data_IF_795880236516
#
_entry.id   IF_795880236516
#
_cell.length_a   1.000
_cell.length_b   1.000
_cell.length_c   1.000
_cell.angle_alpha   90.00
_cell.angle_beta   90.00
_cell.angle_gamma   90.00
#
_symmetry.space_group_name_H-M   'P 1'
#
loop_
_entity.id
_entity.type
_entity.pdbx_description
1 polymer ?
#
# COMPACT_ATOMS: atom_id res chain seq x y z
N UNK A 1 22.89 10.71 10.14
CA UNK A 1 21.94 9.54 9.45
C UNK A 1 22.31 9.21 8.42
N UNK A 2 22.80 7.78 8.10
CA UNK A 2 22.65 7.37 6.40
C UNK A 2 21.79 7.91 5.70
N UNK A 3 21.35 8.54 4.79
CA UNK A 3 20.89 8.58 3.86
C UNK A 3 20.61 7.77 3.13
N UNK A 4 18.80 6.83 3.61
CA UNK A 4 18.62 5.96 2.88
C UNK A 4 18.21 6.16 1.59
N UNK A 5 18.61 5.06 0.51
CA UNK A 5 18.24 5.27 -0.66
C UNK A 5 16.54 5.73 -0.80
N UNK A 6 15.70 5.78 -1.91
CA UNK A 6 14.56 5.77 -1.80
C UNK A 6 14.19 3.88 -2.22
N UNK A 7 14.79 4.12 -3.62
CA UNK A 7 14.77 2.09 -3.61
C UNK A 7 14.73 1.45 -2.45
N UNK A 8 15.36 1.70 -1.56
CA UNK A 8 15.32 1.08 -0.34
C UNK A 8 14.51 1.16 0.55
N UNK A 9 13.96 2.66 0.63
CA UNK A 9 13.05 2.72 1.89
C UNK A 9 11.62 2.13 1.08
N UNK A 10 11.12 2.04 -0.26
CA UNK A 10 10.28 1.33 -1.14
C UNK A 10 10.45 -0.09 -0.44
N UNK A 11 11.02 -0.63 -0.65
CA UNK A 11 11.53 -2.49 -0.56
C UNK A 11 11.23 -2.40 0.98
N UNK A 12 11.36 -1.47 1.59
CA UNK A 12 11.29 -1.51 3.17
C UNK A 12 9.76 -1.57 3.18
N UNK A 13 9.48 -0.62 2.79
CA UNK A 13 7.68 -0.84 2.91
C UNK A 13 7.00 -1.76 2.35
N UNK A 14 7.42 -2.25 1.67
CA UNK A 14 6.95 -3.29 0.82
C UNK A 14 7.44 -4.50 1.91
N UNK A 15 8.08 -4.68 2.44
CA UNK A 15 8.78 -6.25 3.08
C UNK A 15 7.70 -6.31 4.25
N UNK A 16 7.90 -4.60 4.61
CA UNK A 16 6.79 -4.09 6.30
C UNK A 16 5.34 -4.74 5.66
N UNK A 17 4.75 -4.48 4.57
CA UNK A 17 3.48 -4.62 4.04
C UNK A 17 3.34 -6.06 4.38
N UNK A 18 3.98 -6.95 3.60
CA UNK A 18 3.78 -8.07 3.27
C UNK A 18 4.19 -9.00 4.42
N UNK A 19 5.14 -8.34 5.93
CA UNK A 19 5.20 -9.26 7.16
C UNK A 19 3.81 -8.81 7.93
N UNK A 20 2.73 -7.62 7.78
CA UNK A 20 1.52 -7.31 8.26
C UNK A 20 0.73 -8.31 7.60
N UNK A 21 0.97 -8.61 6.65
CA UNK A 21 -0.34 -9.62 5.87
C UNK A 21 0.18 -10.77 6.25
N UNK A 22 1.33 -11.54 6.43
CA UNK A 22 1.39 -12.39 7.31
C UNK A 22 1.19 -12.84 8.30
N UNK A 23 0.85 -11.68 9.35
CA UNK A 23 0.75 -11.47 10.63
C UNK A 23 -1.03 -11.44 10.72
N UNK A 24 -1.62 -10.90 10.02
CA UNK A 24 -2.69 -10.90 10.11
C UNK A 24 -3.61 -12.31 9.89
N UNK A 25 -3.18 -12.94 8.63
CA UNK A 25 -3.24 -14.71 8.55
C UNK A 25 -3.01 -15.42 9.45
N UNK A 26 -2.01 -15.18 10.00
CA UNK A 26 -1.87 -15.90 11.16
C UNK A 26 -2.27 -15.95 12.82
N UNK A 27 -2.73 -14.76 12.58
CA UNK A 27 -3.57 -13.97 13.75
C UNK A 27 -4.58 -14.79 13.76
N UNK A 28 -5.59 -14.45 12.52
CA UNK A 28 -7.00 -14.90 12.45
C UNK A 28 -6.81 -16.57 12.20
N UNK A 29 -5.51 -17.57 11.96
CA UNK A 29 -5.37 -18.87 11.55
C UNK A 29 -5.44 -19.30 13.34
N UNK A 30 -5.30 -18.34 14.36
CA UNK A 30 -5.64 -18.79 15.88
C UNK A 30 -7.13 -18.57 16.36
N UNK A 31 -7.80 -18.04 15.79
CA UNK A 31 -8.88 -17.26 16.02
C UNK A 31 -9.76 -18.98 16.44
N UNK A 32 -10.15 -19.58 15.54
CA UNK A 32 -10.73 -20.88 15.60
C UNK A 32 -10.15 -22.07 16.75
N UNK A 33 -8.34 -21.75 17.48
CA UNK A 33 -8.37 -22.59 18.06
C UNK A 33 -8.96 -22.98 19.42
N UNK A 34 -9.21 -21.82 20.26
CA UNK A 34 -9.53 -21.47 21.38
C UNK A 34 -11.18 -22.54 21.28
N UNK A 35 -11.78 -22.54 20.57
CA UNK A 35 -13.25 -23.00 20.55
C UNK A 35 -13.29 -24.61 19.91
N UNK A 36 -12.39 -24.78 18.77
CA UNK A 36 -11.52 -25.86 19.42
C UNK A 36 -11.46 -27.00 20.53
N UNK A 37 -10.44 -26.63 21.05
CA UNK A 37 -9.79 -26.39 22.68
C UNK A 37 -11.01 -26.69 23.23
N UNK A 38 -11.64 -25.63 23.52
CA UNK A 38 -13.06 -26.29 24.41
C UNK A 38 -13.73 -27.35 24.08
N UNK A 39 -14.49 -27.20 22.84
CA UNK A 39 -14.97 -28.25 22.29
C UNK A 39 -14.45 -29.48 22.78
N UNK A 40 -13.26 -30.21 22.68
CA UNK A 40 -12.14 -31.18 23.43
C UNK A 40 -12.45 -31.56 24.39
N UNK A 41 -12.26 -30.13 25.38
CA UNK A 41 -12.06 -30.33 26.37
C UNK A 41 -13.58 -30.91 27.14
N UNK A 42 -14.35 -30.66 26.80
CA UNK A 42 -15.66 -30.69 27.22
C UNK A 42 -15.85 -32.05 26.74
N UNK A 43 -15.58 -32.62 25.76
CA UNK A 43 -16.16 -34.14 25.19
C UNK A 43 -14.97 -35.21 25.93
N UNK A 44 -14.10 -34.49 26.61
CA UNK A 44 -12.90 -35.28 26.86
C UNK A 44 -13.48 -34.86 28.52
N UNK A 45 -14.30 -34.11 29.26
CA UNK A 45 -14.78 -34.89 30.54
C UNK A 45 -16.11 -35.16 30.59
N UNK A 46 -16.85 -35.11 29.45
CA UNK A 46 -17.99 -36.21 29.15
C UNK A 46 -17.79 -37.94 29.25
N UNK A 47 -16.60 -37.90 28.40
CA UNK A 47 -16.24 -39.05 28.45
C UNK A 47 -15.47 -39.44 29.55
N UNK A 48 -14.64 -38.91 30.30
CA UNK A 48 -14.27 -39.36 31.48
C UNK A 48 -15.30 -39.51 33.10
N UNK A 49 -16.19 -38.45 32.57
CA UNK A 49 -17.23 -38.97 33.61
C UNK A 49 -17.87 -40.21 33.64
N UNK A 50 -18.03 -40.76 32.40
CA UNK A 50 -18.83 -41.92 32.29
C UNK A 50 -18.28 -43.10 32.29
N UNK A 51 -16.59 -43.12 32.30
CA UNK A 51 -15.78 -44.13 32.79
C UNK A 51 -15.97 -45.11 33.91
N UNK A 52 -16.42 -44.24 34.87
CA UNK A 52 -15.72 -44.66 36.64
C UNK A 52 -17.36 -45.51 36.53
N UNK A 53 -18.44 -45.07 36.12
CA UNK A 53 -19.76 -45.76 36.23
C UNK A 53 -19.95 -47.65 35.52
N UNK A 54 -19.53 -46.93 34.09
CA UNK A 54 -19.37 -47.90 33.25
C UNK A 54 -17.92 -49.28 34.52
N UNK A 55 -17.12 -48.65 34.53
CA UNK A 55 -15.64 -49.49 35.51
C UNK A 55 -16.56 -50.37 36.59
N UNK A 56 -17.35 -49.83 36.90
CA UNK A 56 -18.21 -49.92 38.58
C UNK A 56 -19.27 -51.22 38.23
N UNK A 57 -19.96 -50.89 36.92
CA UNK A 57 -20.84 -52.30 36.17
C UNK A 57 -20.05 -53.28 35.23
N UNK A 58 -19.21 -53.19 35.01
CA UNK A 58 -18.00 -54.20 34.92
C UNK A 58 -17.58 -55.01 36.40
N UNK A 59 -17.01 -54.18 37.20
CA UNK A 59 -16.68 -54.66 38.17
C UNK A 59 -17.89 -55.24 39.00
N UNK A 60 -18.77 -55.46 38.82
CA UNK A 60 -20.27 -56.00 39.58
C UNK A 60 -20.84 -57.14 38.97
N UNK A 61 -19.48 -57.79 37.22
CA UNK A 61 -19.90 -58.67 36.62
C UNK A 61 -21.22 -58.67 35.35
N UNK A 62 -20.87 -57.46 35.15
CA UNK A 62 -21.62 -57.21 33.99
C UNK A 62 -20.92 -57.12 32.74
N UNK A 63 -20.20 -58.27 32.48
CA UNK A 63 -19.33 -58.33 31.36
C UNK A 63 -19.68 -58.03 29.94
N UNK A 64 -21.25 -58.43 29.36
CA UNK A 64 -21.19 -57.15 28.11
C UNK A 64 -21.27 -55.71 28.34
N UNK A 65 -20.53 -55.10 29.16
CA UNK A 65 -19.93 -53.69 29.49
C UNK A 65 -18.50 -53.59 28.90
N UNK A 66 -17.69 -54.28 29.34
CA UNK A 66 -15.99 -53.84 28.59
C UNK A 66 -15.89 -53.71 27.52
N UNK A 67 -16.68 -54.26 26.59
CA UNK A 67 -16.74 -53.71 25.17
C UNK A 67 -16.52 -51.83 25.11
N UNK A 68 -17.84 -51.85 25.75
CA UNK A 68 -18.31 -50.15 25.67
C UNK A 68 -17.12 -49.30 26.72
N UNK A 69 -16.58 -50.13 27.98
CA UNK A 69 -15.68 -49.38 28.62
C UNK A 69 -13.80 -49.23 27.75
N UNK A 70 -14.18 -50.18 27.10
CA UNK A 70 -12.72 -50.27 26.07
C UNK A 70 -12.73 -48.91 24.85
N UNK A 71 -13.88 -48.69 24.48
CA UNK A 71 -14.71 -47.79 23.23
C UNK A 71 -14.13 -46.62 23.90
N UNK A 72 -14.59 -46.26 24.96
CA UNK A 72 -14.68 -44.72 26.12
C UNK A 72 -13.12 -44.66 26.36
N UNK A 73 -12.28 -45.85 26.62
CA UNK A 73 -11.14 -45.01 26.59
C UNK A 73 -10.33 -44.94 25.30
N UNK A 74 -10.47 -45.36 24.52
CA UNK A 74 -9.73 -45.08 23.15
C UNK A 74 -10.34 -43.98 22.51
N UNK A 75 -11.74 -43.47 23.01
CA UNK A 75 -12.20 -41.93 22.54
C UNK A 75 -11.53 -41.25 23.55
N UNK A 76 -11.39 -41.42 24.85
CA UNK A 76 -10.03 -40.25 25.87
C UNK A 76 -8.85 -39.95 25.17
N UNK A 77 -8.50 -41.73 24.43
CA UNK A 77 -6.83 -41.33 24.19
C UNK A 77 -6.83 -40.56 22.81
N UNK A 78 -8.01 -40.59 22.12
CA UNK A 78 -7.75 -40.24 20.53
C UNK A 78 -8.49 -38.45 21.09
N UNK A 79 -9.42 -37.90 22.33
CA UNK A 79 -9.42 -36.83 22.25
C UNK A 79 -8.34 -36.12 22.66
N UNK A 80 -7.71 -37.04 23.81
CA UNK A 80 -6.56 -36.16 24.25
C UNK A 80 -5.48 -36.16 23.01
N UNK A 81 -5.30 -36.70 21.90
CA UNK A 81 -4.15 -36.36 21.14
C UNK A 81 -5.02 -35.79 19.91
N UNK A 82 -5.74 -35.17 19.85
CA UNK A 82 -6.23 -34.08 19.38
C UNK A 82 -6.09 -32.93 20.01
N UNK A 83 -5.93 -32.69 21.28
CA UNK A 83 -5.85 -31.76 22.33
C UNK A 83 -4.23 -31.02 22.52
N UNK A 84 -3.70 -32.33 22.26
CA UNK A 84 -1.85 -32.02 22.37
C UNK A 84 -1.60 -31.53 20.77
N UNK A 85 -2.13 -32.00 19.71
CA UNK A 85 -2.37 -31.41 18.01
C UNK A 85 -2.98 -29.94 18.39
N UNK A 86 -4.10 -29.74 18.57
CA UNK A 86 -4.66 -27.74 18.78
C UNK A 86 -3.44 -27.11 19.54
N UNK A 87 -2.90 -28.01 20.91
CA UNK A 87 -1.81 -27.44 21.45
C UNK A 87 -0.62 -26.93 21.10
N UNK A 88 -0.19 -27.59 20.11
CA UNK A 88 1.03 -27.75 19.77
C UNK A 88 0.43 -26.65 18.39
N UNK A 89 -0.73 -26.93 17.65
CA UNK A 89 -0.67 -25.91 16.38
C UNK A 89 -0.58 -24.40 17.54
N UNK A 90 -1.31 -24.01 18.17
CA UNK A 90 -1.62 -22.49 19.26
C UNK A 90 0.03 -22.24 19.67
N UNK A 91 0.53 -22.97 19.89
CA UNK A 91 2.24 -22.70 20.37
C UNK A 91 2.87 -22.39 19.44
N UNK A 92 3.09 -22.99 17.77
CA UNK A 92 3.67 -22.81 17.28
C UNK A 92 3.24 -21.47 16.25
N UNK A 93 2.10 -21.39 16.13
CA UNK A 93 1.50 -20.17 15.97
C UNK A 93 1.44 -18.68 15.97
N UNK A 94 1.83 -19.42 17.43
CA UNK A 94 1.94 -17.79 18.16
C UNK A 94 3.49 -17.76 18.33
N UNK A 95 4.18 -18.69 18.22
CA UNK A 95 5.76 -18.58 18.00
C UNK A 95 6.32 -17.78 16.61
N UNK A 96 5.34 -18.20 16.06
CA UNK A 96 5.55 -17.64 14.14
C UNK A 96 4.62 -15.81 14.50
N UNK A 97 3.88 -16.00 15.21
CA UNK A 97 3.17 -14.03 15.23
C UNK A 97 4.19 -13.71 16.03
N UNK A 98 5.02 -13.72 17.09
CA UNK A 98 5.95 -13.34 17.82
C UNK A 98 7.09 -12.95 17.20
N UNK A 99 7.81 -13.73 15.92
CA UNK A 99 8.59 -13.69 15.31
C UNK A 99 8.44 -12.72 13.77
N UNK A 100 7.36 -12.92 13.50
CA UNK A 100 6.46 -11.76 12.67
C UNK A 100 6.55 -10.53 13.31
N UNK A 101 5.91 -10.02 14.36
CA UNK A 101 5.77 -9.01 15.54
C UNK A 101 7.36 -7.98 15.44
N UNK A 102 8.38 -9.25 15.82
CA UNK A 102 9.55 -8.94 16.10
C UNK A 102 10.44 -9.09 14.70
N UNK A 103 9.85 -9.14 13.06
CA UNK A 103 10.56 -8.37 12.05
C UNK A 103 10.14 -7.60 11.54
N UNK A 104 8.91 -7.07 11.87
CA UNK A 104 7.81 -5.58 11.68
C UNK A 104 8.61 -4.49 12.31
N UNK A 105 9.01 -4.54 13.71
CA UNK A 105 9.81 -4.00 14.57
C UNK A 105 11.12 -3.69 13.98
N UNK A 106 12.03 -4.76 13.24
CA UNK A 106 13.21 -4.47 12.69
C UNK A 106 13.36 -3.67 11.45
N UNK A 107 11.99 -3.57 11.01
CA UNK A 107 12.21 -2.74 9.52
C UNK A 107 12.00 -1.61 10.18
N UNK A 108 12.60 -1.16 10.46
CA UNK A 108 12.78 0.09 10.86
C UNK A 108 13.67 1.27 9.58
N UNK A 109 13.22 2.28 9.42
CA UNK A 109 13.11 3.12 8.13
C UNK A 109 12.84 4.26 8.16
N UNK A 110 13.62 5.63 8.36
CA UNK A 110 13.80 7.16 8.35
C UNK A 110 12.97 7.28 7.13
N UNK A 111 11.84 8.25 6.78
CA UNK A 111 11.75 8.86 5.81
C UNK A 111 12.36 10.02 5.34
N UNK A 112 12.70 10.62 4.59
CA UNK A 112 13.10 11.55 3.86
C UNK A 112 12.61 12.83 3.03
N UNK A 113 12.34 14.48 3.69
CA UNK A 113 11.59 15.19 2.23
C UNK A 113 11.91 14.56 0.72
N UNK A 114 13.35 14.17 1.01
CA UNK A 114 13.83 14.04 -0.47
C UNK A 114 13.41 12.49 -1.47
N UNK A 115 13.01 11.50 -0.11
CA UNK A 115 12.52 9.99 -0.59
C UNK A 115 10.79 10.46 -1.52
N UNK A 116 10.46 11.21 -0.47
CA UNK A 116 9.05 11.93 -0.94
C UNK A 116 8.74 12.38 -2.49
N UNK A 117 9.56 13.65 -2.00
CA UNK A 117 9.64 14.26 -3.81
C UNK A 117 10.54 13.49 -4.61
N UNK A 118 10.88 12.41 -4.43
CA UNK A 118 11.67 11.32 -5.55
C UNK A 118 10.22 10.68 -5.97
N UNK A 119 9.39 9.87 -5.17
CA UNK A 119 8.12 9.61 -5.41
C UNK A 119 7.28 10.12 -6.40
N UNK A 120 7.18 11.62 -5.66
CA UNK A 120 6.13 12.37 -6.73
C UNK A 120 6.64 12.30 -8.12
N UNK A 121 8.11 12.35 -8.03
CA UNK A 121 8.71 12.51 -9.54
C UNK A 121 8.07 11.31 -10.19
N UNK A 122 8.43 10.15 -9.35
CA UNK A 122 8.36 8.95 -10.04
C UNK A 122 6.59 9.02 -10.76
N UNK A 123 5.63 9.13 -10.09
CA UNK A 123 4.22 9.66 -9.97
C UNK A 123 3.79 9.85 -11.33
N UNK A 124 4.47 11.24 -11.19
CA UNK A 124 4.26 12.78 -12.56
C UNK A 124 4.98 12.12 -13.95
N UNK A 125 6.42 11.39 -13.67
CA UNK A 125 6.58 10.36 -14.92
C UNK A 125 6.31 9.57 -15.47
N UNK A 126 5.38 8.67 -14.73
CA UNK A 126 4.41 7.70 -15.44
C UNK A 126 3.19 7.57 -15.55
N UNK A 127 2.90 9.30 -15.04
CA UNK A 127 1.76 9.79 -15.45
C UNK A 127 1.73 10.23 -16.87
N UNK A 128 2.83 11.05 -17.58
CA UNK A 128 3.01 12.01 -18.48
C UNK A 128 3.58 9.92 -19.55
N UNK A 129 3.69 9.16 -18.72
CA UNK A 129 4.27 7.78 -19.80
C UNK A 129 3.06 7.49 -20.63
N UNK A 130 2.12 7.45 -19.72
CA UNK A 130 0.15 6.77 -19.88
C UNK A 130 -0.06 7.87 -21.13
N UNK A 131 0.14 9.29 -20.38
CA UNK A 131 -0.18 10.44 -21.74
C UNK A 131 0.24 9.79 -23.04
N UNK A 132 1.55 9.88 -23.13
CA UNK A 132 2.25 9.57 -24.29
C UNK A 132 2.03 8.11 -25.10
N UNK A 133 1.86 7.32 -24.34
CA UNK A 133 1.31 6.19 -25.00
C UNK A 133 -0.14 6.07 -25.89
N UNK A 134 -1.00 6.56 -24.74
CA UNK A 134 -2.16 6.68 -25.32
C UNK A 134 -2.26 7.88 -26.53
N UNK A 135 -1.36 8.95 -26.69
CA UNK A 135 -1.43 9.65 -28.01
C UNK A 135 -0.73 9.05 -28.93
N UNK A 136 0.18 8.18 -28.61
CA UNK A 136 0.96 7.62 -29.53
C UNK A 136 0.32 6.22 -30.42
N UNK A 137 -0.95 5.52 -29.73
CA UNK A 137 -1.70 4.92 -29.99
C UNK A 137 -3.05 5.72 -30.64
N UNK A 138 -3.29 6.77 -30.71
CA UNK A 138 -4.33 6.99 -31.08
C UNK A 138 -4.09 7.96 -32.47
N UNK A 139 -2.54 8.23 -32.46
CA UNK A 139 -2.05 8.42 -33.84
C UNK A 139 -1.69 7.26 -34.77
N UNK A 140 -1.25 6.59 -34.41
CA UNK A 140 -1.39 4.59 -35.24
C UNK A 140 -3.02 4.48 -35.53
N UNK A 141 -4.23 4.89 -34.83
CA UNK A 141 -5.35 4.55 -35.20
C UNK A 141 -5.66 5.15 -36.45
N UNK A 142 -5.49 6.70 -36.39
CA UNK A 142 -5.40 8.08 -37.36
C UNK A 142 -4.90 7.14 -38.56
N UNK A 143 -3.48 6.29 -38.28
CA UNK A 143 -2.73 6.00 -39.63
C UNK A 143 -3.51 4.58 -39.97
N UNK A 144 -4.54 3.91 -39.66
CA UNK A 144 -5.13 2.93 -39.94
C UNK A 144 -6.36 3.35 -40.96
N UNK A 145 -6.83 4.49 -40.04
CA UNK A 145 -8.40 4.78 -40.45
C UNK A 145 -7.98 5.29 -42.25
N UNK A 146 -7.10 6.31 -42.09
CA UNK A 146 -6.10 7.06 -43.30
C UNK A 146 -5.76 5.81 -44.71
N UNK A 147 -5.02 5.13 -44.01
CA UNK A 147 -4.87 3.97 -44.83
C UNK A 147 -5.80 2.78 -46.02
N UNK A 148 -7.26 2.97 -44.93
CA UNK A 148 -8.25 1.99 -44.71
C UNK A 148 -9.22 2.67 -45.69
N UNK A 149 -9.31 3.75 -45.18
CA UNK A 149 -9.91 4.40 -46.79
C UNK A 149 -9.47 4.93 -48.41
N UNK A 150 -10.18 4.09 -48.97
CA UNK A 150 -9.96 4.16 -50.65
C UNK A 150 -11.46 4.77 -51.25
N UNK A 151 -11.43 5.58 -52.04
CA UNK A 151 -12.11 6.20 -52.95
C UNK A 151 -11.82 5.05 -54.12
N UNK A 152 -13.42 4.59 -54.37
CA UNK A 152 -13.63 3.22 -55.54
C UNK A 152 -14.04 4.32 -56.63
N UNK A 153 -12.24 4.43 -57.53
CA UNK A 153 -12.30 5.19 -58.98
C UNK A 153 -12.75 4.16 -60.10
N UNK A 154 -12.60 3.03 -59.69
CA UNK A 154 -13.10 1.90 -60.62
C UNK A 154 -14.34 1.45 -61.01
N UNK A 155 -15.35 1.80 -59.86
CA UNK A 155 -16.58 1.48 -59.95
C UNK A 155 -17.35 2.14 -61.36
N UNK A 156 -17.02 3.59 -61.53
CA UNK A 156 -18.11 4.30 -62.22
C UNK A 156 -17.38 4.19 -63.86
N UNK A 157 -15.83 3.44 -64.22
CA UNK A 157 -15.82 3.16 -65.07
C UNK A 157 -16.12 1.53 -65.92
N UNK A 158 -16.41 0.70 -64.94
CA UNK A 158 -17.09 -0.49 -64.53
C UNK A 158 -18.38 0.05 -65.56
N UNK A 159 -19.18 0.84 -65.07
CA UNK A 159 -20.66 1.14 -65.30
C UNK A 159 -20.67 1.71 -67.00
N UNK A 160 -19.38 2.75 -67.00
CA UNK A 160 -19.49 3.35 -68.23
C UNK A 160 -18.73 1.89 -69.54
N UNK A 161 -18.26 1.02 -69.12
CA UNK A 161 -18.48 -0.21 -69.90
C UNK A 161 -19.00 -1.53 -69.92
N UNK A 162 -20.29 -1.33 -69.24
CA UNK A 162 -21.74 -1.77 -69.11
C UNK A 162 -22.28 -1.03 -70.80
N UNK A 163 -22.19 0.32 -70.22
CA UNK A 163 -23.19 1.11 -71.38
C UNK A 163 -22.41 1.19 -72.30
N UNK A 164 -20.91 0.87 -72.92
CA UNK A 164 -20.22 0.66 -73.98
C UNK A 164 -20.61 -0.46 -74.96
N UNK A 165 -20.83 -1.84 -74.17
CA UNK A 165 -21.25 -2.95 -74.05
C UNK A 165 -22.60 -3.00 -74.97
N UNK A 166 -23.69 -2.42 -73.96
CA UNK A 166 -24.94 -1.66 -74.56
C UNK A 166 -24.96 -1.24 -75.74
N UNK A 167 -24.22 -0.03 -76.36
CA UNK A 167 -24.48 0.15 -76.86
C UNK A 167 -23.77 -0.50 -78.17
N UNK A 168 -22.59 -1.11 -78.04
CA UNK A 168 -22.54 -2.08 -79.67
C UNK A 168 -23.58 -3.46 -79.58
N UNK A 169 -23.84 -3.45 -78.80
CA UNK A 169 -25.29 -5.26 -79.05
C UNK A 169 -26.07 -4.40 -79.49
N UNK A 170 -26.21 -2.63 -79.59
CA UNK A 170 -27.20 -2.04 -80.56
C UNK A 170 -27.20 -2.24 -81.95
N UNK A 171 -25.62 -2.16 -82.06
CA UNK A 171 -24.65 -2.07 -83.76
C UNK A 171 -24.21 -0.53 -83.98
N UNK A 172 -24.17 0.13 -82.74
CA UNK A 172 -22.98 1.12 -82.79
C UNK A 172 -21.11 0.52 -83.19
N UNK A 173 -20.55 1.18 -83.67
CA UNK A 173 -18.86 1.39 -83.67
C UNK A 173 -18.23 1.83 -82.49
N UNK A 174 -18.55 1.30 -81.35
CA UNK A 174 -17.88 1.85 -80.59
C UNK A 174 -16.39 1.32 -79.98
N UNK A 175 -16.11 -0.22 -80.63
CA UNK A 175 -15.12 -1.52 -80.41
C UNK A 175 -13.91 -0.63 -79.92
N UNK A 176 -13.14 0.76 -80.78
CA UNK A 176 -11.97 0.92 -79.91
C UNK A 176 -12.10 1.83 -78.66
N UNK A 177 -13.32 2.51 -78.49
CA UNK A 177 -13.99 3.03 -76.99
C UNK A 177 -13.59 2.40 -76.03
N UNK A 178 -14.13 1.19 -76.44
CA UNK A 178 -14.04 -0.11 -75.82
C UNK A 178 -13.10 -0.73 -75.13
N UNK A 179 -11.96 -0.75 -76.35
CA UNK A 179 -10.56 -1.06 -76.17
C UNK A 179 -9.60 -0.22 -75.42
N UNK A 180 -9.90 1.42 -75.18
CA UNK A 180 -9.01 2.44 -74.53
C UNK A 180 -9.63 2.48 -73.10
N UNK A 181 -11.27 1.98 -72.93
CA UNK A 181 -12.12 1.90 -71.43
C UNK A 181 -11.29 0.84 -71.00
N UNK A 182 -11.23 -0.30 -71.44
CA UNK A 182 -10.40 -1.94 -71.11
C UNK A 182 -9.12 -1.59 -70.30
N UNK A 183 -7.97 -0.89 -71.57
CA UNK A 183 -6.55 -0.35 -70.84
C UNK A 183 -6.77 0.38 -69.86
N UNK A 184 -7.76 1.02 -69.58
CA UNK A 184 -7.83 2.41 -68.62
C UNK A 184 -7.96 1.33 -67.69
N UNK A 185 -9.28 0.42 -67.41
CA UNK A 185 -9.69 -0.21 -66.28
C UNK A 185 -8.62 -0.78 -65.82
N UNK A 186 -7.89 -1.63 -66.29
CA UNK A 186 -6.48 -2.40 -66.15
C UNK A 186 -5.34 -1.62 -65.63
N UNK A 187 -5.17 -0.45 -65.92
CA UNK A 187 -4.32 -0.01 -65.90
C UNK A 187 -4.67 0.77 -64.18
N UNK A 188 -5.96 1.27 -64.00
CA UNK A 188 -6.20 1.65 -62.63
C UNK A 188 -6.17 0.68 -61.84
N UNK A 189 -6.41 -1.31 -62.21
CA UNK A 189 -6.99 -1.81 -61.14
C UNK A 189 -5.00 -2.76 -60.85
N UNK A 190 -4.32 -2.62 -61.73
CA UNK A 190 -2.73 -2.78 -61.43
C UNK A 190 -2.17 -1.69 -60.54
N UNK A 191 -2.63 -0.28 -60.54
CA UNK A 191 -2.47 0.90 -59.64
C UNK A 191 -3.41 0.78 -58.60
N UNK A 192 -4.25 0.17 -58.27
CA UNK A 192 -4.98 -0.04 -57.15
C UNK A 192 -4.74 -1.23 -56.37
N UNK A 193 -4.22 -2.22 -56.86
CA UNK A 193 -3.74 -3.32 -56.09
C UNK A 193 -2.22 -3.42 -55.69
N UNK A 194 -1.68 -2.57 -56.39
CA UNK A 194 0.11 -2.13 -55.55
C UNK A 194 -0.19 -1.00 -54.57
N UNK A 195 -1.37 -0.08 -54.76
CA UNK A 195 -1.44 1.15 -53.17
C UNK A 195 -2.27 -0.22 -52.17
N UNK A 196 -3.04 -0.73 -52.66
CA UNK A 196 -3.58 -1.46 -51.60
C UNK A 196 -2.54 -2.69 -50.67
N UNK A 197 -1.96 -3.24 -51.36
CA UNK A 197 -0.71 -3.96 -50.81
C UNK A 197 0.38 -3.17 -50.08
N UNK A 198 0.51 -1.92 -50.59
CA UNK A 198 1.41 -0.56 -49.51
C UNK A 198 0.32 -0.63 -48.10
N UNK A 199 -1.08 -0.26 -48.36
CA UNK A 199 -1.79 0.39 -47.49
C UNK A 199 -2.05 -1.08 -46.43
N UNK A 200 -2.24 -2.64 -47.03
CA UNK A 200 -2.55 -3.40 -46.14
C UNK A 200 -1.11 -3.44 -45.13
N UNK A 201 -0.10 -3.58 -45.81
CA UNK A 201 1.19 -3.74 -44.88
C UNK A 201 1.51 -2.33 -44.32
N UNK A 202 0.63 -1.16 -44.19
CA UNK A 202 1.18 -0.08 -43.54
C UNK A 202 -0.33 -0.43 -42.16
N UNK A 203 -1.23 -0.79 -42.29
CA UNK A 203 -2.39 -0.95 -41.33
C UNK A 203 -1.55 -2.25 -40.57
N UNK A 204 -1.15 -3.54 -40.95
CA UNK A 204 -0.55 -4.56 -40.30
C UNK A 204 0.33 -3.70 -39.64
N UNK A 205 1.67 -3.07 -39.72
CA UNK A 205 2.65 -2.28 -39.33
C UNK A 205 1.90 -1.20 -38.03
N UNK A 206 0.60 -0.33 -38.34
CA UNK A 206 0.07 0.23 -37.41
C UNK A 206 -0.40 -0.92 -36.22
N UNK A 207 -0.93 -1.82 -36.68
CA UNK A 207 -2.00 -2.63 -35.84
C UNK A 207 -0.72 -3.53 -34.77
N UNK A 208 0.21 -3.99 -35.28
CA UNK A 208 1.82 -4.26 -34.53
C UNK A 208 1.96 -3.24 -33.38
N UNK A 209 2.62 -1.93 -33.89
CA UNK A 209 2.80 -0.93 -33.28
C UNK A 209 1.72 -0.91 -31.86
N UNK A 210 0.03 -0.54 -32.09
CA UNK A 210 -0.61 -0.22 -31.31
C UNK A 210 -0.87 -1.85 -30.33
N UNK A 211 -0.28 -2.40 -30.31
CA UNK A 211 -0.61 -3.80 -29.86
C UNK A 211 1.10 -4.19 -28.79
N UNK A 212 2.55 -3.60 -29.33
CA UNK A 212 2.88 -2.98 -28.75
C UNK A 212 2.72 -1.99 -27.49
N UNK A 213 2.56 -0.60 -27.77
CA UNK A 213 2.06 -0.26 -27.12
C UNK A 213 1.30 0.07 -25.99
N UNK A 214 -0.15 -0.90 -26.68
CA UNK A 214 -0.93 -1.10 -25.35
C UNK A 214 -0.73 -1.92 -24.31
N UNK A 215 0.32 -3.03 -24.44
CA UNK A 215 1.07 -3.46 -23.18
C UNK A 215 1.80 -3.03 -22.60
N UNK A 216 2.57 -1.74 -23.12
CA UNK A 216 2.98 -0.75 -22.18
C UNK A 216 2.25 -0.06 -21.33
N UNK A 217 1.08 0.12 -22.28
CA UNK A 217 0.21 1.22 -21.18
C UNK A 217 -0.35 0.74 -20.11
N UNK A 218 -0.44 -1.12 -20.16
CA UNK A 218 -1.04 -1.97 -19.34
C UNK A 218 -0.10 -1.81 -18.46
N UNK A 219 1.07 -2.55 -18.28
CA UNK A 219 2.26 -2.86 -17.26
C UNK A 219 2.92 -1.07 -16.78
N UNK A 220 2.67 0.20 -17.48
CA UNK A 220 2.69 1.80 -17.01
C UNK A 220 1.69 1.45 -15.67
N UNK A 221 0.51 1.76 -16.51
CA UNK A 221 -0.53 1.49 -15.10
C UNK A 221 -0.89 0.72 -14.54
N UNK A 222 -0.55 -0.39 -14.41
CA UNK A 222 0.38 -1.35 -13.13
C UNK A 222 1.34 -0.75 -12.08
N UNK A 223 2.27 0.11 -12.81
CA UNK A 223 3.17 0.78 -12.09
C UNK A 223 2.72 1.82 -11.12
N UNK A 224 1.35 2.64 -11.96
CA UNK A 224 1.25 3.83 -11.60
C UNK A 224 0.36 3.42 -9.91
N UNK A 225 -0.61 2.37 -10.15
CA UNK A 225 -1.31 1.57 -8.89
C UNK A 225 -0.60 1.23 -8.27
N UNK A 226 0.45 0.50 -8.36
CA UNK A 226 1.91 0.01 -6.79
C UNK A 226 2.05 1.66 -6.66
N UNK A 227 2.64 2.96 -7.39
CA UNK A 227 2.97 3.65 -6.83
C UNK A 227 1.97 4.48 -5.99
N UNK A 228 0.87 5.31 -5.94
CA UNK A 228 -0.24 5.20 -5.52
C UNK A 228 -0.67 4.39 -4.09
N UNK A 229 -0.20 3.10 -4.29
CA UNK A 229 -0.76 2.13 -3.05
C UNK A 229 0.38 2.27 -1.84
N UNK A 230 1.82 2.91 -2.41
CA UNK A 230 3.02 2.99 -1.64
C UNK A 230 2.68 4.70 -1.02
N UNK A 231 2.08 5.68 -1.69
CA UNK A 231 2.35 6.65 -1.64
C UNK A 231 1.71 7.02 0.21
N UNK A 232 0.48 6.52 0.74
CA UNK A 232 0.08 6.57 2.11
C UNK A 232 1.44 6.16 3.32
N UNK A 233 1.84 5.01 3.06
CA UNK A 233 2.76 4.33 3.49
C UNK A 233 3.93 5.28 3.91
N UNK A 234 4.05 5.93 2.54
CA UNK A 234 5.39 6.39 2.72
C UNK A 234 5.28 8.08 3.68
N UNK A 235 4.19 8.36 3.06
CA UNK A 235 3.62 9.45 3.76
C UNK A 235 3.53 9.54 5.33
N UNK A 236 3.22 8.12 5.96
CA UNK A 236 2.86 7.88 7.25
C UNK A 236 4.42 7.46 8.05
N UNK A 237 5.05 7.30 7.09
CA UNK A 237 6.98 6.95 7.56
C UNK A 237 7.04 8.33 8.25
N UNK A 238 7.24 9.37 6.77
CA UNK A 238 7.81 10.36 7.15
C UNK A 238 7.74 11.32 7.60
N UNK A 239 5.79 11.30 8.05
CA UNK A 239 5.12 12.17 9.46
C UNK A 239 5.74 11.48 10.88
N UNK A 240 5.97 10.01 10.83
CA UNK A 240 6.34 9.67 12.19
C UNK A 240 7.96 9.77 12.23
N UNK A 241 8.73 9.61 11.20
CA UNK A 241 10.21 10.38 11.16
C UNK A 241 10.41 11.81 11.67
N UNK A 242 9.20 12.68 11.03
CA UNK A 242 9.31 14.06 11.46
C UNK A 242 8.85 14.52 13.21
N UNK A 243 7.82 13.37 13.57
CA UNK A 243 7.32 13.32 15.08
C UNK A 243 8.16 12.96 15.93
N UNK A 244 9.13 11.72 15.46
CA UNK A 244 10.17 11.38 16.61
C UNK A 244 11.58 12.57 16.27
N UNK A 245 12.08 13.52 15.46
CA UNK A 245 12.62 14.09 15.07
C UNK A 245 12.19 15.29 16.14
N UNK A 246 10.83 16.08 16.05
CA UNK A 246 10.57 17.21 16.89
C UNK A 246 10.19 16.68 18.34
N UNK A 247 10.30 14.91 18.75
CA UNK A 247 10.04 14.64 19.82
C UNK A 247 11.75 14.88 21.00
N UNK A 248 12.67 14.35 19.69
CA UNK A 248 14.02 14.61 20.27
C UNK A 248 14.80 15.91 20.30
N UNK A 249 14.12 16.92 19.40
CA UNK A 249 14.75 18.34 19.36
C UNK A 249 13.61 18.97 20.72
N UNK A 250 12.22 18.81 20.93
CA UNK A 250 12.25 18.92 22.79
C UNK A 250 12.62 18.56 23.33
N UNK A 251 12.87 17.33 23.99
CA UNK A 251 13.50 16.43 25.12
C UNK A 251 14.80 17.40 24.97
N UNK A 252 15.69 17.79 23.85
CA UNK A 252 17.04 18.09 23.86
C UNK A 252 17.04 19.77 24.82
N UNK A 253 15.90 20.37 24.01
CA UNK A 253 15.52 22.08 24.63
C UNK A 253 15.15 22.12 25.86
N UNK A 254 14.18 20.76 26.52
CA UNK A 254 13.61 20.33 28.28
C UNK A 254 15.25 20.22 29.10
N UNK A 255 16.18 19.58 28.74
CA UNK A 255 17.18 18.99 29.35
C UNK A 255 17.79 20.71 29.29
N UNK A 256 17.92 21.48 28.34
CA UNK A 256 18.94 22.78 28.29
C UNK A 256 17.89 24.16 29.60
N UNK A 257 16.69 23.64 29.68
CA UNK A 257 16.09 24.23 30.79
C UNK A 257 16.14 23.77 31.74
N UNK A 258 16.26 22.49 32.11
CA UNK A 258 16.77 22.02 33.26
C UNK A 258 18.01 22.50 34.26
N UNK A 259 18.53 22.23 32.97
CA UNK A 259 20.24 22.56 32.91
C UNK A 259 20.24 24.74 33.92
N UNK A 260 19.40 25.32 32.99
CA UNK A 260 19.61 26.71 33.25
C UNK A 260 18.83 26.65 34.07
N UNK A 261 17.59 26.29 34.79
CA UNK A 261 17.13 26.45 35.96
C UNK A 261 17.91 25.75 37.27
N UNK A 262 18.25 25.09 37.37
CA UNK A 262 19.79 24.44 37.94
C UNK A 262 20.52 25.37 38.04
N UNK A 263 21.34 25.86 37.20
CA UNK A 263 22.30 27.47 37.25
C UNK A 263 21.68 28.50 38.39
N UNK A 264 20.38 28.90 37.81
CA UNK A 264 19.57 29.53 38.70
C UNK A 264 19.65 29.24 40.06
N UNK A 265 19.00 27.92 40.43
CA UNK A 265 18.69 27.90 41.69
C UNK A 265 20.17 27.50 42.64
N UNK A 266 21.33 27.45 41.84
CA UNK A 266 22.76 27.74 42.41
C UNK A 266 23.19 28.92 43.03
N UNK A 267 22.90 29.73 41.76
CA UNK A 267 22.90 31.20 42.10
C UNK A 267 22.02 32.04 42.82
N UNK A 268 21.30 31.51 42.94
CA UNK A 268 20.84 32.01 44.35
C UNK A 268 20.98 31.62 45.40
N UNK A 269 21.44 30.34 45.99
CA UNK A 269 21.49 29.63 46.81
C UNK A 269 23.44 30.07 47.18
N UNK A 270 24.19 30.66 46.51
CA UNK A 270 25.24 31.60 46.48
C UNK A 270 25.11 32.77 46.89
N UNK A 271 24.17 33.92 46.31
CA UNK A 271 23.75 34.97 46.51
C UNK A 271 23.14 35.38 48.37
N UNK A 272 22.36 34.12 48.69
CA UNK A 272 21.93 33.60 49.84
C UNK A 272 23.12 33.82 50.80
N UNK A 273 24.36 32.90 50.21
CA UNK A 273 25.68 32.57 51.34
C UNK A 273 26.42 33.57 51.70
N UNK A 274 26.39 34.59 50.41
CA UNK A 274 27.49 35.82 50.39
C UNK A 274 26.65 36.82 50.84
N UNK A 275 25.43 36.45 51.69
CA UNK A 275 25.39 37.51 53.16
C UNK A 275 24.43 38.47 52.18
N UNK A 276 24.45 38.70 51.09
CA UNK A 276 23.62 40.30 50.75
C UNK A 276 21.91 40.70 50.90
N UNK A 277 21.43 40.77 51.81
CA UNK A 277 20.29 41.34 52.40
C UNK A 277 19.02 39.96 52.52
N UNK A 278 18.52 39.97 53.29
CA UNK A 278 17.28 39.87 53.77
C UNK A 278 16.15 39.99 52.90
N UNK A 279 16.14 40.88 52.08
CA UNK A 279 15.14 41.86 51.22
C UNK A 279 15.61 41.94 49.59
N UNK A 280 16.36 41.29 49.41
CA UNK A 280 17.46 41.79 47.87
C UNK A 280 16.29 41.92 46.83
N UNK A 281 15.23 41.58 46.45
CA UNK A 281 14.27 41.25 45.67
C UNK A 281 15.02 40.74 44.57
N UNK A 282 15.87 40.06 44.34
CA UNK A 282 16.80 39.45 43.11
C UNK A 282 16.29 38.56 41.64
N UNK A 283 14.57 37.60 42.62
CA UNK A 283 13.76 37.19 41.62
C UNK A 283 13.05 38.41 41.57
N UNK A 284 12.56 39.03 40.25
CA UNK A 284 11.81 39.95 40.00
C UNK A 284 10.90 39.37 39.74
N UNK A 285 9.21 40.16 39.91
CA UNK A 285 8.44 38.80 40.46
C UNK A 285 7.37 38.00 39.31
N UNK A 286 8.30 37.91 38.19
CA UNK A 286 7.94 37.34 37.01
C UNK A 286 8.76 36.18 37.60
N UNK A 287 9.78 35.86 38.53
CA UNK A 287 9.86 33.93 39.10
C UNK A 287 8.80 33.46 39.30
N UNK A 288 7.90 34.19 39.72
CA UNK A 288 6.71 33.88 40.61
C UNK A 288 6.28 32.80 39.01
N UNK A 289 6.25 33.61 37.86
CA UNK A 289 6.20 32.69 36.49
C UNK A 289 6.59 31.40 36.53
N UNK A 290 7.56 31.59 36.90
CA UNK A 290 8.33 30.20 36.74
C UNK A 290 8.40 28.56 37.72
N UNK A 291 7.55 29.23 38.80
CA UNK A 291 6.77 28.30 39.49
C UNK A 291 5.93 27.16 38.68
N UNK A 292 5.55 27.53 37.45
CA UNK A 292 4.22 27.36 36.67
C UNK A 292 4.79 25.89 35.72
N UNK A 293 6.07 25.71 35.74
CA UNK A 293 6.76 24.29 35.32
C UNK A 293 6.97 23.39 36.19
N UNK A 294 6.97 23.64 37.31
CA UNK A 294 6.90 22.63 38.79
C UNK A 294 5.31 22.21 38.27
N UNK A 295 4.37 21.59 37.01
CA UNK A 295 3.38 21.12 37.51
C UNK A 295 3.21 20.26 38.71
N UNK A 296 2.17 20.45 39.30
CA UNK A 296 1.75 20.01 40.65
C UNK A 296 1.70 18.31 40.52
N UNK A 297 3.01 18.02 41.72
CA UNK A 297 3.00 16.36 41.77
C UNK A 297 3.59 15.49 40.71
N UNK A 298 4.05 15.91 39.66
CA UNK A 298 4.64 15.40 38.41
C UNK A 298 6.12 14.62 38.76
N UNK A 299 5.94 13.89 39.05
CA UNK A 299 7.91 12.84 39.44
C UNK A 299 8.25 13.15 37.68
N UNK A 300 9.16 13.48 36.95
CA UNK A 300 9.13 13.02 35.40
C UNK A 300 9.92 11.77 35.14
N UNK A 301 10.29 11.06 36.43
CA UNK A 301 11.23 9.56 35.79
C UNK A 301 9.54 8.74 36.37
N UNK A 302 8.67 8.67 36.41
CA UNK A 302 7.74 7.44 37.01
C UNK A 302 6.89 7.09 35.61
N UNK A 303 6.53 8.08 34.64
CA UNK A 303 5.61 8.12 33.62
C UNK A 303 6.51 7.69 32.58
N UNK A 304 7.67 7.56 32.09
CA UNK A 304 8.29 6.75 30.88
C UNK A 304 7.70 4.90 30.46
N UNK A 305 7.06 4.51 31.66
CA UNK A 305 6.35 3.39 31.47
C UNK A 305 4.81 3.20 31.60
N UNK A 306 4.68 3.11 30.15
CA UNK A 306 3.24 2.91 29.90
C UNK A 306 1.80 2.85 30.41
N UNK A 307 1.66 4.40 29.92
CA UNK A 307 0.38 4.22 30.01
C UNK A 307 -0.17 5.18 28.94
N UNK A 308 -0.82 5.54 27.73
CA UNK A 308 -1.25 6.28 26.80
C UNK A 308 -2.37 7.39 27.13
N UNK A 309 -3.52 6.79 28.06
CA UNK A 309 -4.46 7.20 28.46
C UNK A 309 -4.85 8.65 29.23
N UNK A 310 -3.55 9.55 29.79
CA UNK A 310 -3.77 10.74 30.40
C UNK A 310 -2.71 11.68 29.22
N UNK A 311 -2.80 11.64 28.35
CA UNK A 311 -2.00 12.95 27.64
C UNK A 311 -2.92 13.35 26.68
N UNK A 312 -4.24 13.00 26.39
CA UNK A 312 -5.02 13.92 25.44
C UNK A 312 -5.85 15.03 25.91
N UNK A 313 -5.64 14.88 27.40
CA UNK A 313 -6.92 16.16 27.92
C UNK A 313 -6.59 17.24 28.44
N UNK A 314 -5.42 17.39 28.62
CA UNK A 314 -4.18 18.79 28.69
C UNK A 314 -3.96 19.48 27.61
N UNK A 315 -3.89 19.01 26.73
CA UNK A 315 -3.27 19.58 25.27
C UNK A 315 -4.05 20.49 24.45
N UNK A 316 -5.51 20.07 24.76
CA UNK A 316 -6.63 20.48 23.79
C UNK A 316 -6.78 22.22 24.26
N UNK A 317 -6.69 22.36 25.03
CA UNK A 317 -7.03 23.77 25.14
C UNK A 317 -5.66 25.27 25.11
N UNK A 318 -4.07 24.96 25.02
CA UNK A 318 -3.56 25.46 24.91
C UNK A 318 -2.48 25.50 23.82
N UNK A 319 -2.85 24.97 22.51
CA UNK A 319 -2.14 24.99 21.32
C UNK A 319 -2.96 25.34 20.21
N UNK A 320 -2.80 26.14 19.74
CA UNK A 320 -3.24 26.71 17.91
C UNK A 320 -2.96 25.47 16.86
N UNK A 321 -3.56 23.91 17.38
CA UNK A 321 -3.03 23.17 16.74
C UNK A 321 -3.06 23.08 14.85
N UNK A 322 -4.48 23.81 15.05
CA UNK A 322 -4.93 24.11 13.71
C UNK A 322 -3.94 25.05 12.74
N UNK A 323 -3.17 26.20 13.58
CA UNK A 323 -2.45 27.05 12.99
C UNK A 323 -0.86 26.23 12.31
N UNK A 324 -0.64 25.60 13.51
CA UNK A 324 0.61 24.78 13.59
C UNK A 324 0.74 24.00 12.25
N UNK A 325 -0.60 23.22 12.03
CA UNK A 325 -0.53 21.81 10.56
C UNK A 325 -1.16 23.09 9.52
N UNK A 326 -1.58 23.55 10.02
CA UNK A 326 -1.73 24.40 8.25
C UNK A 326 -0.35 25.23 7.79
N UNK A 327 0.63 26.08 8.75
CA UNK A 327 1.76 25.57 8.60
C UNK A 327 2.62 25.10 7.99
N UNK A 328 2.60 23.55 8.19
CA UNK A 328 3.61 22.47 8.56
C UNK A 328 2.67 21.93 6.60
N UNK A 329 2.02 22.31 6.47
CA UNK A 329 1.44 22.15 5.15
C UNK A 329 1.61 22.82 4.16
N UNK A 330 1.50 24.04 4.54
CA UNK A 330 1.97 25.65 3.69
C UNK A 330 3.20 25.07 3.52
N UNK A 331 4.09 25.08 4.75
CA UNK A 331 5.58 24.35 4.24
C UNK A 331 6.08 23.42 3.59
N UNK A 332 5.16 22.19 3.63
CA UNK A 332 5.06 21.22 2.35
C UNK A 332 4.76 21.75 1.16
N UNK A 333 3.65 21.82 1.16
CA UNK A 333 3.53 22.64 -0.49
C UNK A 333 4.33 23.17 -1.32
N UNK A 334 4.70 24.24 -0.31
CA UNK A 334 6.34 25.04 -0.71
C UNK A 334 7.57 24.53 -0.99
N UNK A 335 7.35 23.28 -0.71
CA UNK A 335 8.76 22.58 -1.21
C UNK A 335 8.21 21.55 -1.98
N UNK A 336 7.00 21.49 -2.42
CA UNK A 336 6.32 20.73 -3.56
C UNK A 336 5.84 19.70 -3.55
N UNK A 337 6.28 19.19 -2.01
CA UNK A 337 4.72 18.10 -1.92
C UNK A 337 3.35 18.62 -1.66
N UNK A 338 2.39 18.47 -2.83
CA UNK A 338 1.42 18.69 -2.66
C UNK A 338 0.58 17.09 -1.60
N UNK A 339 0.31 17.28 -0.46
CA UNK A 339 -1.06 16.81 0.28
C UNK A 339 -2.23 17.52 0.19
#
# INVERSE_FOLDING_TARGET
>A
MKKTDYATITATIERKTQLQSELERAEKSTWRLPDQKRALESALREERTAIPGLQSAVDNGHQGRQKELNNRRDKVKAIEADLNRVNNEWVELNAQIADLKKQITACDSQASLANVLEHQNAITATQSDLVNFQRLIAEQQRVITEAGNHEDTITPLIGQREELLADIALGEDKAADLEQLDKAIKAMQEERDGKQALNDDTIAHAQQTISGLSRRLVSTQDKLNRLNKLTPKLLDLFVMTKTEQAANDFTALADQLIQKMNELIALDALVLEIGNRKDSGLFPDQASLLRILCINGVKPLEHLNGSPGVYVNIFRNLFPFIETLSQIKQGMNNQGVNI
#
